data_IF_013277491044
#
_entry.id   IF_013277491044
#
_cell.length_a   1.000
_cell.length_b   1.000
_cell.length_c   1.000
_cell.angle_alpha   90.00
_cell.angle_beta   90.00
_cell.angle_gamma   90.00
#
_symmetry.space_group_name_H-M   'P 1'
#
loop_
_entity.id
_entity.type
_entity.pdbx_description
1 polymer ?
#
# COMPACT_ATOMS: atom_id res chain seq x y z
N UNK A 1 -11.40 2.66 -18.54
CA UNK A 1 -11.94 1.77 -17.66
C UNK A 1 -12.06 2.10 -15.99
N UNK A 2 -13.34 2.27 -15.88
CA UNK A 2 -13.84 2.40 -14.39
C UNK A 2 -13.45 1.40 -12.89
N UNK A 3 -12.36 1.17 -12.39
CA UNK A 3 -11.49 0.21 -11.29
C UNK A 3 -12.78 0.42 -10.27
N UNK A 4 -13.47 -0.76 -9.73
CA UNK A 4 -14.26 -0.51 -8.51
C UNK A 4 -13.19 -0.32 -7.53
N UNK A 5 -13.74 0.19 -6.17
CA UNK A 5 -13.13 0.34 -4.74
C UNK A 5 -12.20 -1.46 -4.41
N UNK A 6 -13.22 -2.22 -5.18
CA UNK A 6 -12.93 -3.52 -4.62
C UNK A 6 -11.72 -4.61 -5.59
N UNK A 7 -11.62 -3.52 -7.36
CA UNK A 7 -10.85 -4.39 -8.18
C UNK A 7 -9.91 -4.92 -7.74
N UNK A 8 -9.40 -6.12 -8.04
CA UNK A 8 -8.37 -7.41 -7.39
C UNK A 8 -7.68 -7.35 -9.21
N UNK A 9 -6.29 -6.95 -8.93
CA UNK A 9 -5.15 -7.37 -10.34
C UNK A 9 -4.78 -8.41 -9.65
N UNK A 10 -4.77 -9.20 -10.92
CA UNK A 10 -3.41 -10.21 -11.02
C UNK A 10 -2.30 -10.36 -11.81
N UNK A 11 -1.04 -10.28 -11.24
CA UNK A 11 0.37 -10.35 -12.00
C UNK A 11 0.63 -11.65 -11.69
N UNK A 12 1.57 -12.39 -12.35
CA UNK A 12 2.20 -13.60 -11.93
C UNK A 12 1.87 -14.50 -11.18
N UNK A 13 0.89 -14.86 -11.59
CA UNK A 13 0.08 -15.82 -10.35
C UNK A 13 -0.65 -14.81 -8.50
N UNK A 14 -0.15 -14.00 -8.81
CA UNK A 14 -0.30 -12.80 -7.27
C UNK A 14 -1.12 -11.99 -7.53
N UNK A 15 -2.11 -12.37 -6.52
CA UNK A 15 -3.55 -10.83 -6.39
C UNK A 15 -3.25 -9.76 -5.09
N UNK A 16 -3.60 -8.52 -5.97
CA UNK A 16 -3.65 -7.53 -4.88
C UNK A 16 -5.08 -6.62 -5.60
N UNK A 17 -5.77 -6.58 -4.17
CA UNK A 17 -6.62 -5.47 -4.37
C UNK A 17 -6.23 -4.23 -4.39
N UNK A 18 -6.92 -3.00 -5.26
CA UNK A 18 -6.39 -1.44 -5.55
C UNK A 18 -6.01 -0.82 -4.23
N UNK A 19 -6.60 -1.58 -3.24
CA UNK A 19 -6.45 -0.51 -2.01
C UNK A 19 -5.18 -1.59 -1.26
N UNK A 20 -5.02 -2.60 -1.92
CA UNK A 20 -3.36 -3.07 -1.34
C UNK A 20 -2.46 -2.43 -2.15
N UNK A 21 -2.73 -2.30 -3.33
CA UNK A 21 -1.47 -1.30 -4.28
C UNK A 21 -1.70 0.12 -3.72
N UNK A 22 -2.11 0.22 -3.27
CA UNK A 22 -2.17 2.10 -2.74
C UNK A 22 -1.82 1.60 -1.30
N UNK A 23 -1.16 0.87 -0.98
CA UNK A 23 -1.01 0.70 1.04
C UNK A 23 0.82 0.49 0.74
N UNK A 24 1.03 -0.48 -0.56
CA UNK A 24 2.13 -0.92 -0.93
C UNK A 24 3.00 0.20 -1.78
N UNK A 25 2.23 1.20 -2.29
CA UNK A 25 2.37 2.64 -2.20
C UNK A 25 3.37 3.48 -1.45
N UNK A 26 2.76 4.08 -0.12
CA UNK A 26 3.32 4.36 0.88
C UNK A 26 4.38 3.57 1.96
N UNK A 27 4.26 1.72 1.59
CA UNK A 27 5.59 1.43 1.75
C UNK A 27 7.02 2.03 0.78
N UNK A 28 6.73 1.84 -0.56
CA UNK A 28 7.87 2.32 -1.54
C UNK A 28 8.02 3.41 -0.80
N UNK A 29 6.39 4.94 -0.85
CA UNK A 29 7.16 5.81 -0.51
C UNK A 29 7.99 5.98 0.75
N UNK A 30 7.88 5.21 1.76
CA UNK A 30 8.98 4.96 2.79
C UNK A 30 10.12 4.30 2.51
N UNK A 31 10.83 3.69 2.23
CA UNK A 31 11.73 2.68 1.59
C UNK A 31 12.71 3.83 0.94
N UNK A 32 12.12 4.74 0.01
CA UNK A 32 12.70 5.98 -0.81
C UNK A 32 13.22 6.86 0.36
N UNK A 33 13.25 7.26 1.86
CA UNK A 33 13.47 7.97 2.19
C UNK A 33 13.72 7.17 3.77
N UNK A 34 14.67 5.92 3.59
CA UNK A 34 15.15 5.08 4.45
C UNK A 34 16.69 5.39 4.67
N UNK A 35 17.69 5.78 4.91
CA UNK A 35 18.83 5.98 5.06
C UNK A 35 19.09 4.40 4.77
N UNK A 36 18.68 3.39 5.99
CA UNK A 36 19.26 1.95 5.92
C UNK A 36 19.21 1.30 4.85
N UNK A 37 17.86 1.44 3.83
CA UNK A 37 17.36 0.59 2.79
C UNK A 37 18.27 1.10 1.68
N UNK A 38 18.87 2.50 1.45
CA UNK A 38 19.68 3.37 0.53
C UNK A 38 20.91 2.12 0.47
N UNK A 39 21.72 2.03 1.52
CA UNK A 39 22.94 1.54 2.15
C UNK A 39 22.57 -0.04 1.43
N UNK A 40 21.23 -1.07 1.54
CA UNK A 40 21.56 -1.73 1.19
C UNK A 40 21.14 -2.10 -0.33
N UNK A 41 20.66 -1.01 -1.13
CA UNK A 41 20.72 -0.90 -2.35
C UNK A 41 22.29 -0.53 -3.42
N UNK A 42 23.02 0.29 -2.16
CA UNK A 42 24.81 0.37 -2.42
C UNK A 42 25.34 -0.62 -2.46
N UNK A 43 25.13 -1.23 -1.61
CA UNK A 43 25.46 -2.55 -1.00
C UNK A 43 25.55 -3.77 -2.47
N UNK A 44 23.88 -3.98 -2.54
CA UNK A 44 24.13 -5.12 -3.48
C UNK A 44 23.92 -4.53 -4.93
N UNK A 45 24.17 -3.20 -5.28
CA UNK A 45 25.09 -2.52 -6.50
C UNK A 45 26.97 -2.71 -6.62
N UNK A 46 27.43 -2.99 -5.35
CA UNK A 46 28.61 -3.18 -5.33
C UNK A 46 29.27 -1.42 -5.35
N UNK A 47 28.43 -1.02 -4.63
CA UNK A 47 28.59 0.44 -4.48
C UNK A 47 28.61 1.02 -3.21
N UNK A 48 28.63 0.37 -2.00
CA UNK A 48 28.68 0.79 -0.70
C UNK A 48 30.01 0.88 -0.45
N UNK A 49 30.15 2.30 0.20
CA UNK A 49 30.95 3.48 0.43
C UNK A 49 32.20 2.45 1.48
N UNK A 50 33.43 2.56 1.02
CA UNK A 50 34.01 1.57 2.50
C UNK A 50 34.07 2.16 4.29
N UNK A 51 33.78 3.49 4.24
CA UNK A 51 33.48 4.30 5.24
C UNK A 51 31.77 4.44 5.77
N UNK A 52 31.07 3.55 5.48
CA UNK A 52 29.59 3.63 5.33
C UNK A 52 29.41 2.58 6.96
N UNK A 53 28.71 3.69 7.35
CA UNK A 53 28.39 2.89 8.97
C UNK A 53 26.73 2.21 8.76
N UNK A 54 27.05 1.06 9.04
CA UNK A 54 25.78 0.08 8.91
C UNK A 54 24.92 0.10 9.91
N UNK A 55 23.74 -0.49 10.29
CA UNK A 55 23.06 -0.51 11.39
C UNK A 55 23.45 -2.16 11.85
N UNK A 56 23.32 -1.90 13.16
CA UNK A 56 23.91 -3.36 13.87
C UNK A 56 22.87 -4.71 13.04
N UNK A 57 21.66 -4.85 12.42
CA UNK A 57 21.01 -5.40 12.05
C UNK A 57 20.61 -5.76 10.72
N UNK A 58 21.70 -4.96 9.95
CA UNK A 58 21.86 -4.77 8.56
C UNK A 58 20.92 -6.10 7.24
N UNK A 59 21.44 -7.43 8.15
CA UNK A 59 20.74 -8.58 7.25
C UNK A 59 19.41 -8.61 6.76
N UNK A 60 18.74 -7.83 8.01
CA UNK A 60 17.79 -7.71 7.93
C UNK A 60 16.99 -6.68 7.12
N UNK A 61 17.56 -5.60 6.80
CA UNK A 61 17.44 -4.47 6.06
C UNK A 61 17.80 -5.14 4.06
N UNK A 62 18.72 -6.24 4.54
CA UNK A 62 18.81 -6.64 3.24
C UNK A 62 18.00 -7.94 2.50
N UNK A 63 17.76 -8.59 3.49
CA UNK A 63 16.56 -9.43 3.42
C UNK A 63 15.40 -8.82 2.73
N UNK A 64 15.02 -7.30 3.29
CA UNK A 64 14.12 -6.88 3.09
C UNK A 64 14.28 -6.08 1.57
N UNK A 65 15.48 -5.66 1.51
CA UNK A 65 15.71 -5.16 -0.06
C UNK A 65 15.48 -6.30 -1.12
N UNK A 66 16.26 -7.41 -0.74
CA UNK A 66 15.81 -8.86 -1.35
C UNK A 66 14.38 -9.05 -2.12
N UNK A 67 13.77 -9.13 -0.98
CA UNK A 67 11.97 -8.92 -1.65
C UNK A 67 11.67 -8.15 -1.94
N UNK A 68 12.13 -6.47 -1.87
CA UNK A 68 11.33 -5.35 -2.12
C UNK A 68 11.58 -4.67 -3.44
N UNK A 69 13.48 -4.99 -3.61
CA UNK A 69 13.98 -4.58 -4.82
C UNK A 69 14.47 -2.78 -5.11
N UNK A 70 14.87 -2.62 -6.01
CA UNK A 70 15.26 -1.39 -5.70
C UNK A 70 14.11 -0.54 -6.32
N UNK A 71 13.82 1.18 -4.97
CA UNK A 71 12.67 1.18 -4.88
C UNK A 71 13.15 3.18 -6.08
N UNK A 72 14.14 3.00 -6.72
CA UNK A 72 14.23 4.38 -7.93
C UNK A 72 13.93 3.81 -9.06
N UNK A 73 13.51 2.71 -8.97
CA UNK A 73 12.66 2.65 -10.81
C UNK A 73 11.15 3.18 -10.44
N UNK A 74 10.30 3.34 -11.74
CA UNK A 74 9.27 3.80 -11.32
C UNK A 74 8.15 3.26 -10.15
N UNK A 75 7.01 3.95 -9.52
CA UNK A 75 6.54 2.76 -9.31
C UNK A 75 5.25 1.69 -9.68
N UNK A 76 5.33 2.10 -11.22
CA UNK A 76 4.13 1.02 -11.62
C UNK A 76 5.37 -0.29 -12.06
N UNK A 77 6.51 0.34 -12.22
CA UNK A 77 8.21 -0.89 -12.77
C UNK A 77 8.06 -1.76 -11.56
N UNK A 78 8.45 -0.75 -10.24
CA UNK A 78 8.39 -1.70 -8.76
C UNK A 78 6.61 -2.23 -8.28
N UNK A 79 5.78 -1.89 -8.85
CA UNK A 79 4.85 -2.10 -8.50
C UNK A 79 4.29 -3.90 -9.23
N UNK A 80 5.04 -3.87 -10.46
CA UNK A 80 4.96 -5.36 -11.47
C UNK A 80 5.69 -6.44 -10.74
N UNK A 81 7.30 -5.52 -10.53
CA UNK A 81 8.38 -6.28 -10.41
C UNK A 81 8.40 -7.26 -8.86
N UNK A 82 8.26 -6.07 -8.03
CA UNK A 82 7.99 -6.70 -6.37
C UNK A 82 6.88 -6.32 -5.65
N UNK A 83 6.23 -5.56 -5.86
CA UNK A 83 5.24 -5.54 -4.80
C UNK A 83 3.65 -6.89 -5.06
N UNK A 84 3.42 -6.88 -6.27
CA UNK A 84 2.96 -8.46 -6.31
C UNK A 84 3.59 -9.17 -5.62
N UNK A 85 4.67 -9.98 -5.85
CA UNK A 85 5.64 -10.81 -5.40
C UNK A 85 5.45 -10.74 -3.66
N UNK A 86 5.91 -9.72 -3.35
CA UNK A 86 5.90 -9.16 -2.23
C UNK A 86 4.69 -9.40 -0.88
N UNK A 87 3.85 -8.74 -1.62
CA UNK A 87 1.98 -8.55 -0.68
C UNK A 87 1.19 -9.30 -1.66
N UNK A 88 1.40 -9.74 -2.49
CA UNK A 88 0.24 -10.32 -3.44
C UNK A 88 0.03 -11.60 -2.40
N UNK A 89 -1.68 -12.41 -2.66
CA UNK A 89 -2.07 -13.09 -1.70
C UNK A 89 -2.20 -13.75 -3.02
N UNK A 90 -2.58 -15.39 -3.06
CA UNK A 90 -3.06 -16.53 -3.62
C UNK A 90 -4.48 -16.21 -3.55
N UNK A 91 -5.51 -17.39 -4.86
CA UNK A 91 -6.55 -16.68 -4.51
C UNK A 91 -7.37 -16.99 -3.49
N UNK A 92 -8.73 -15.81 -2.93
CA UNK A 92 -9.36 -16.27 -1.67
C UNK A 92 -9.68 -17.81 -2.03
N UNK A 93 -10.28 -18.62 -0.99
CA UNK A 93 -11.10 -19.58 -1.30
C UNK A 93 -11.86 -19.69 -1.79
N UNK A 94 -12.31 -20.37 -3.02
CA UNK A 94 -13.73 -20.27 -3.81
C UNK A 94 -14.71 -20.44 -2.80
N UNK A 95 -15.73 -19.43 -2.48
CA UNK A 95 -17.07 -20.00 -2.00
C UNK A 95 -18.24 -19.46 -2.72
N UNK A 96 -19.37 -19.68 -2.38
CA UNK A 96 -20.61 -19.60 -3.43
C UNK A 96 -20.92 -18.31 -3.02
N UNK A 97 -21.29 -17.13 -4.15
CA UNK A 97 -21.22 -16.19 -4.00
C UNK A 97 -22.88 -15.97 -4.29
N UNK A 98 -23.72 -15.05 -3.36
CA UNK A 98 -24.76 -14.65 -4.23
C UNK A 98 -25.29 -13.39 -4.98
N UNK A 99 -25.30 -13.49 -6.18
CA UNK A 99 -25.56 -12.40 -7.14
C UNK A 99 -26.96 -11.78 -7.02
N UNK A 100 -27.75 -12.13 -6.20
CA UNK A 100 -28.83 -11.29 -5.70
C UNK A 100 -30.26 -12.12 -6.22
N UNK A 101 -31.26 -11.64 -5.97
CA UNK A 101 -32.07 -11.90 -6.42
C UNK A 101 -32.86 -11.14 -8.03
N UNK A 102 -33.75 -11.75 -9.10
CA UNK A 102 -34.25 -10.93 -9.66
C UNK A 102 -35.43 -10.83 -9.82
N UNK A 103 -35.61 -9.79 -10.26
CA UNK A 103 -37.39 -9.17 -10.16
C UNK A 103 -37.67 -8.83 -11.50
N UNK A 104 -39.03 -8.74 -11.65
CA UNK A 104 -39.48 -7.89 -12.50
C UNK A 104 -39.19 -6.88 -12.57
N UNK A 105 -38.90 -6.49 -14.17
CA UNK A 105 -38.30 -5.05 -14.16
C UNK A 105 -36.51 -4.38 -13.86
N UNK A 106 -35.91 -5.84 -12.82
CA UNK A 106 -34.61 -5.80 -12.46
C UNK A 106 -33.43 -5.35 -13.53
N UNK A 107 -33.19 -4.14 -14.16
CA UNK A 107 -31.78 -3.84 -14.71
C UNK A 107 -30.81 -3.75 -14.26
N UNK A 108 -30.46 -4.14 -13.17
CA UNK A 108 -29.44 -3.99 -12.23
C UNK A 108 -28.47 -5.86 -12.63
N UNK A 109 -29.22 -6.50 -12.94
CA UNK A 109 -28.90 -8.10 -13.16
C UNK A 109 -27.05 -8.01 -13.74
N UNK A 110 -26.76 -7.25 -15.35
CA UNK A 110 -25.59 -7.19 -15.80
C UNK A 110 -24.29 -6.70 -14.61
N UNK A 111 -24.92 -5.83 -14.02
CA UNK A 111 -23.92 -4.96 -12.81
C UNK A 111 -22.96 -5.66 -12.06
N UNK A 112 -24.25 -6.47 -11.39
CA UNK A 112 -24.13 -7.49 -10.70
C UNK A 112 -23.36 -8.43 -10.93
N UNK A 113 -23.43 -9.03 -11.98
CA UNK A 113 -22.49 -10.19 -12.77
C UNK A 113 -21.35 -9.48 -12.97
N UNK A 114 -21.45 -8.11 -13.57
CA UNK A 114 -19.48 -7.44 -13.89
C UNK A 114 -18.82 -7.26 -12.60
N UNK A 115 -19.93 -6.98 -11.64
CA UNK A 115 -18.90 -6.66 -10.40
C UNK A 115 -18.26 -8.24 -9.84
N UNK A 116 -19.13 -9.32 -10.00
CA UNK A 116 -18.92 -10.41 -9.49
C UNK A 116 -16.87 -10.99 -10.38
N UNK A 117 -17.43 -10.60 -11.84
CA UNK A 117 -16.39 -11.34 -12.63
C UNK A 117 -15.01 -10.17 -12.05
N UNK A 118 -15.27 -9.07 -11.82
CA UNK A 118 -14.27 -8.11 -12.00
C UNK A 118 -13.66 -7.89 -10.57
N UNK A 119 -14.32 -8.50 -9.56
CA UNK A 119 -13.36 -9.03 -8.38
C UNK A 119 -13.70 -9.80 -7.70
N UNK A 120 -14.41 -10.81 -7.30
CA UNK A 120 -14.57 -12.18 -6.37
C UNK A 120 -13.99 -13.15 -7.16
N UNK A 121 -14.58 -13.03 -8.46
CA UNK A 121 -13.87 -14.53 -9.65
C UNK A 121 -12.28 -13.99 -9.27
N UNK A 122 -11.36 -12.99 -10.16
CA UNK A 122 -10.52 -12.83 -9.99
C UNK A 122 -10.16 -13.42 -8.97
N UNK A 123 -10.63 -13.05 -7.65
CA UNK A 123 -9.87 -13.00 -6.24
C UNK A 123 -9.80 -14.41 -6.34
N UNK A 124 -10.93 -15.39 -6.42
CA UNK A 124 -10.70 -16.50 -6.06
C UNK A 124 -10.07 -17.67 -7.23
N UNK A 125 -9.56 -16.68 -8.38
CA UNK A 125 -8.70 -17.62 -9.37
C UNK A 125 -9.27 -17.43 -10.71
N UNK A 126 -10.18 -16.62 -11.14
CA UNK A 126 -10.74 -16.91 -12.47
C UNK A 126 -11.35 -18.27 -12.35
N UNK A 127 -11.46 -19.21 -11.63
CA UNK A 127 -12.02 -20.87 -11.27
C UNK A 127 -13.01 -20.71 -12.12
N UNK A 128 -13.22 -21.75 -12.78
CA UNK A 128 -15.09 -22.48 -13.61
C UNK A 128 -15.87 -22.06 -12.38
N UNK A 129 -16.86 -21.80 -12.72
CA UNK A 129 -17.98 -21.12 -11.73
C UNK A 129 -19.37 -21.18 -12.42
N UNK A 130 -20.70 -22.14 -12.27
CA UNK A 130 -21.51 -22.13 -12.68
C UNK A 130 -22.50 -20.77 -12.39
N UNK A 131 -22.91 -19.89 -13.37
CA UNK A 131 -24.05 -19.25 -13.25
C UNK A 131 -25.22 -19.65 -13.70
N UNK A 132 -26.16 -20.19 -12.63
CA UNK A 132 -27.29 -20.83 -12.43
C UNK A 132 -28.39 -19.49 -12.21
N UNK A 133 -29.57 -19.93 -12.60
CA UNK A 133 -31.05 -19.41 -12.19
C UNK A 133 -32.01 -20.10 -11.42
N UNK A 134 -31.60 -19.57 -9.72
CA UNK A 134 -32.79 -20.29 -9.21
C UNK A 134 -33.47 -20.00 -8.89
N UNK A 135 -34.85 -20.42 -9.53
CA UNK A 135 -36.54 -19.75 -8.98
C UNK A 135 -36.98 -20.08 -7.76
N UNK A 136 -37.59 -18.75 -7.43
CA UNK A 136 -38.21 -19.06 -6.03
C UNK A 136 -39.39 -19.83 -5.52
N UNK A 137 -39.55 -20.34 -4.51
CA UNK A 137 -40.64 -20.65 -4.03
C UNK A 137 -40.78 -22.63 -4.62
N UNK A 138 -39.52 -23.24 -5.02
CA UNK A 138 -39.61 -24.54 -5.23
C UNK A 138 -39.03 -24.92 -3.47
N UNK A 139 -39.02 -26.74 -3.24
CA UNK A 139 -39.02 -27.12 -2.13
C UNK A 139 -37.00 -27.13 -2.00
N UNK A 140 -36.78 -26.72 -1.00
CA UNK A 140 -35.06 -26.83 -1.38
C UNK A 140 -34.32 -28.18 -1.61
N UNK A 141 -34.96 -29.40 -1.58
CA UNK A 141 -34.76 -30.70 -1.84
C UNK A 141 -34.31 -30.68 -3.56
N UNK A 142 -35.56 -30.27 -3.64
CA UNK A 142 -35.71 -30.14 -5.19
C UNK A 142 -35.00 -29.59 -6.27
N UNK A 143 -34.41 -28.33 -5.66
CA UNK A 143 -33.00 -27.02 -5.87
C UNK A 143 -31.95 -28.03 -5.73
N UNK A 144 -31.54 -28.60 -5.06
CA UNK A 144 -30.27 -28.90 -4.35
C UNK A 144 -30.00 -30.22 -5.70
N UNK A 145 -31.36 -30.83 -5.59
CA UNK A 145 -30.98 -31.88 -6.55
C UNK A 145 -30.29 -31.58 -7.96
N UNK A 146 -31.46 -30.38 -8.86
CA UNK A 146 -31.42 -30.00 -9.71
C UNK A 146 -29.29 -28.97 -9.89
N UNK A 147 -28.91 -28.40 -8.71
CA UNK A 147 -27.65 -28.13 -8.65
C UNK A 147 -26.62 -28.85 -8.92
N UNK A 148 -26.91 -30.24 -8.17
CA UNK A 148 -26.00 -31.23 -8.34
C UNK A 148 -26.14 -31.96 -9.16
N UNK A 149 -27.21 -32.03 -10.17
CA UNK A 149 -27.30 -32.69 -11.69
C UNK A 149 -26.36 -31.93 -12.85
N UNK A 150 -26.59 -30.58 -12.35
CA UNK A 150 -26.03 -29.46 -13.30
C UNK A 150 -24.24 -29.08 -13.41
N UNK A 151 -23.89 -29.23 -11.79
CA UNK A 151 -22.54 -29.93 -11.48
C UNK A 151 -21.78 -31.67 -12.27
N UNK A 152 -22.68 -32.36 -12.28
CA UNK A 152 -22.04 -33.46 -12.73
C UNK A 152 -21.94 -33.38 -13.95
N UNK A 153 -22.07 -31.86 -14.91
CA UNK A 153 -22.10 -32.47 -15.82
C UNK A 153 -20.92 -31.57 -16.28
N UNK A 154 -20.60 -30.61 -15.86
CA UNK A 154 -19.91 -29.92 -15.75
C UNK A 154 -18.41 -30.21 -15.38
N UNK A 155 -17.20 -30.66 -16.17
CA UNK A 155 -15.51 -30.64 -15.95
C UNK A 155 -14.87 -29.42 -15.53
N UNK A 156 -14.38 -29.34 -14.25
CA UNK A 156 -13.94 -28.05 -13.86
C UNK A 156 -12.47 -28.06 -14.86
N UNK A 157 -12.43 -26.95 -15.14
CA UNK A 157 -10.93 -26.47 -15.37
C UNK A 157 -10.19 -25.45 -14.28
N UNK A 158 -9.61 -26.52 -13.63
CA UNK A 158 -9.16 -25.03 -12.76
C UNK A 158 -7.65 -25.04 -12.62
N UNK A 159 -7.38 -23.82 -12.66
CA UNK A 159 -5.75 -23.10 -12.27
C UNK A 159 -5.83 -23.30 -11.49
N UNK A 160 -4.35 -24.07 -10.93
CA UNK A 160 -4.01 -23.62 -9.20
C UNK A 160 -4.44 -22.56 -8.40
N UNK A 161 -4.55 -22.71 -7.26
CA UNK A 161 -5.40 -21.67 -6.81
C UNK A 161 -4.97 -21.80 -5.04
N UNK A 162 -3.35 -22.51 -5.09
CA UNK A 162 -3.27 -22.80 -4.01
C UNK A 162 -3.08 -21.57 -3.05
N UNK A 163 -3.18 -21.23 -1.94
CA UNK A 163 -3.42 -19.81 -1.20
C UNK A 163 -1.93 -19.64 -0.59
N UNK A 164 -1.33 -18.52 -1.75
CA UNK A 164 -0.13 -17.59 -1.15
C UNK A 164 -0.32 -16.40 -0.30
N UNK A 165 0.76 -17.04 0.83
CA UNK A 165 -0.04 -15.58 1.66
C UNK A 165 1.28 -15.02 1.66
N UNK A 166 0.85 -13.68 1.61
CA UNK A 166 1.48 -12.70 1.47
C UNK A 166 3.22 -12.59 2.41
N UNK A 167 3.82 -12.35 2.03
CA UNK A 167 5.11 -12.29 2.64
C UNK A 167 5.32 -11.25 3.99
N UNK A 168 4.59 -10.13 3.34
CA UNK A 168 4.41 -8.66 3.83
C UNK A 168 3.05 -8.34 4.03
N UNK A 169 2.52 -8.03 5.45
CA UNK A 169 0.92 -7.57 5.78
C UNK A 169 0.80 -6.25 5.83
N UNK A 170 0.56 -5.21 5.04
CA UNK A 170 0.23 -4.17 4.99
C UNK A 170 -1.13 -3.95 5.58
N UNK A 171 -0.96 -4.29 6.98
CA UNK A 171 -2.40 -4.39 8.23
C UNK A 171 -2.42 -2.57 8.83
N UNK A 172 -2.82 -1.62 8.35
CA UNK A 172 -3.28 -0.60 8.55
C UNK A 172 -4.40 -0.26 8.58
N UNK A 173 -4.99 0.48 9.82
CA UNK A 173 -6.12 1.25 9.86
C UNK A 173 -5.88 2.50 8.69
N UNK A 174 -7.29 2.54 7.79
CA UNK A 174 -7.36 3.88 6.84
C UNK A 174 -6.95 5.13 7.60
N UNK A 175 -6.99 5.47 9.13
CA UNK A 175 -6.68 6.70 9.80
C UNK A 175 -5.26 6.40 10.06
N UNK A 176 -4.39 5.45 10.37
CA UNK A 176 -2.94 5.62 10.52
C UNK A 176 -2.35 5.85 9.04
N UNK A 177 -3.05 5.08 7.93
CA UNK A 177 -2.82 5.78 6.72
C UNK A 177 -2.60 6.96 6.32
N UNK A 178 -3.63 7.93 6.61
CA UNK A 178 -3.61 9.41 6.62
C UNK A 178 -2.67 10.29 7.22
N UNK A 179 -2.59 9.65 8.65
CA UNK A 179 -1.33 9.84 9.03
C UNK A 179 0.49 9.87 8.72
N UNK A 180 0.88 8.46 8.76
CA UNK A 180 1.50 8.12 7.37
C UNK A 180 1.82 9.26 6.42
N UNK A 181 1.28 9.75 5.41
CA UNK A 181 1.37 10.21 4.09
C UNK A 181 1.02 11.77 4.97
N UNK A 182 1.18 11.80 5.44
CA UNK A 182 1.21 13.18 5.89
C UNK A 182 3.16 13.19 6.86
N UNK A 183 3.37 12.39 7.79
CA UNK A 183 4.81 12.00 8.03
C UNK A 183 5.29 12.44 7.26
N UNK A 184 5.25 11.15 6.19
CA UNK A 184 6.07 10.79 4.84
C UNK A 184 6.09 12.10 3.96
N UNK A 185 5.43 12.80 3.96
CA UNK A 185 5.67 14.21 3.16
C UNK A 185 6.12 15.16 3.51
N UNK A 186 5.87 14.85 5.31
CA UNK A 186 6.84 16.02 5.83
C UNK A 186 8.26 16.14 5.85
N UNK A 187 8.61 14.46 5.75
CA UNK A 187 10.24 14.30 5.52
C UNK A 187 10.56 14.14 4.16
N UNK A 188 10.37 14.34 3.07
CA UNK A 188 10.05 14.49 1.73
C UNK A 188 10.66 15.58 1.92
N UNK A 189 9.64 16.60 2.04
CA UNK A 189 9.68 18.19 1.97
C UNK A 189 11.11 18.80 2.56
N UNK A 190 11.53 18.10 3.90
CA UNK A 190 12.62 18.10 5.07
C UNK A 190 13.82 17.95 4.19
N UNK A 191 14.22 16.76 3.17
CA UNK A 191 14.77 16.96 2.84
C UNK A 191 15.17 17.48 1.45
N UNK A 192 13.99 17.45 0.36
CA UNK A 192 14.46 18.37 -0.31
C UNK A 192 14.58 19.65 0.02
N UNK A 193 14.60 20.35 0.77
CA UNK A 193 14.39 21.71 1.60
C UNK A 193 15.28 21.95 3.00
N UNK A 194 16.73 20.86 3.23
CA UNK A 194 17.13 21.51 4.75
C UNK A 194 17.38 22.65 5.12
N UNK A 195 17.77 23.53 4.71
CA UNK A 195 17.66 25.29 5.07
C UNK A 195 16.41 25.72 5.42
N UNK A 196 15.19 25.02 4.83
CA UNK A 196 13.81 25.70 5.28
C UNK A 196 13.14 25.70 6.86
N UNK A 197 12.97 26.45 7.48
CA UNK A 197 12.11 26.74 8.54
C UNK A 197 10.96 25.16 8.72
N UNK A 198 10.97 24.54 9.87
CA UNK A 198 10.48 23.66 10.41
C UNK A 198 8.82 23.99 9.81
N UNK A 199 8.37 25.22 10.54
CA UNK A 199 7.25 25.61 10.42
C UNK A 199 6.76 26.34 9.26
N UNK A 200 7.55 26.42 8.10
CA UNK A 200 7.39 26.83 6.59
C UNK A 200 7.23 25.14 5.93
N UNK A 201 7.67 24.66 6.67
CA UNK A 201 7.89 22.55 6.18
C UNK A 201 6.17 22.16 6.39
N UNK A 202 6.08 22.29 7.50
CA UNK A 202 4.57 22.17 8.24
C UNK A 202 3.37 22.71 7.33
N UNK A 203 3.85 23.85 6.71
CA UNK A 203 2.46 24.31 6.13
C UNK A 203 2.40 23.82 4.66
N UNK A 204 3.64 23.76 4.01
CA UNK A 204 3.70 22.82 2.67
C UNK A 204 3.39 21.66 2.65
N UNK A 205 3.31 20.65 4.19
CA UNK A 205 2.98 19.36 4.02
C UNK A 205 1.77 19.40 4.50
N UNK A 206 1.19 20.53 4.91
CA UNK A 206 -0.34 20.61 5.08
C UNK A 206 -1.29 19.71 6.61
N UNK A 207 0.12 19.52 7.52
CA UNK A 207 -0.08 18.78 8.39
C UNK A 207 -1.40 19.42 9.50
N UNK A 208 -1.82 20.63 9.45
CA UNK A 208 -3.15 21.05 10.44
C UNK A 208 -3.85 22.30 9.43
N UNK A 209 -5.02 22.55 9.14
CA UNK A 209 -5.78 22.80 8.66
C UNK A 209 -6.16 24.01 9.06
N UNK A 210 -6.02 24.00 10.47
CA UNK A 210 -5.55 25.26 10.91
C UNK A 210 -5.09 26.52 11.21
N UNK A 211 -3.41 25.67 11.14
CA UNK A 211 -2.44 26.47 10.35
C UNK A 211 -2.24 26.26 9.14
N UNK A 212 -3.29 26.28 7.83
CA UNK A 212 -2.89 26.03 6.64
C UNK A 212 -3.41 27.54 5.84
N UNK A 213 -4.21 28.33 6.86
CA UNK A 213 -5.37 30.02 6.73
C UNK A 213 -4.20 30.70 7.05
N UNK A 214 -2.94 30.16 8.22
CA UNK A 214 -2.00 31.49 8.59
C UNK A 214 -1.07 32.30 7.71
N UNK A 215 -0.95 31.61 6.30
CA UNK A 215 -0.49 32.28 5.55
C UNK A 215 -1.23 33.57 5.40
N UNK A 216 -2.45 33.57 5.50
CA UNK A 216 -3.59 34.67 4.65
C UNK A 216 -3.78 35.62 5.77
N UNK A 217 -3.24 35.31 7.13
CA UNK A 217 -4.09 36.34 8.27
C UNK A 217 -3.34 37.44 9.15
N UNK A 218 -1.72 36.91 8.73
CA UNK A 218 -1.61 38.23 9.24
C UNK A 218 -1.11 39.36 8.29
N UNK A 219 -0.38 40.26 8.84
CA UNK A 219 0.26 41.50 7.57
C UNK A 219 0.97 41.38 6.89
N UNK A 220 2.28 40.04 7.48
CA UNK A 220 3.59 39.83 6.72
C UNK A 220 3.11 38.52 6.00
N UNK A 221 1.80 37.80 6.57
CA UNK A 221 1.34 36.73 5.81
C UNK A 221 2.42 35.12 6.81
N UNK A 222 3.15 35.41 7.70
CA UNK A 222 3.75 34.65 8.81
C UNK A 222 2.68 34.42 10.35
N UNK A 223 1.76 34.88 10.62
CA UNK A 223 1.12 33.99 11.55
C UNK A 223 1.48 34.93 13.35
N UNK A 224 1.58 34.51 14.06
CA UNK A 224 1.83 34.60 15.03
C UNK A 224 2.89 34.27 15.77
N UNK A 225 3.80 34.67 16.56
CA UNK A 225 5.02 33.90 17.22
C UNK A 225 4.57 32.50 17.71
N UNK A 226 3.51 32.56 18.53
CA UNK A 226 2.96 31.22 19.26
C UNK A 226 2.42 29.98 17.71
N UNK A 227 1.89 30.60 16.98
CA UNK A 227 1.66 29.51 16.12
C UNK A 227 2.59 28.93 15.50
N UNK A 228 3.67 30.16 15.03
CA UNK A 228 5.37 29.31 14.09
C UNK A 228 5.73 28.29 14.90
N UNK A 229 5.36 28.65 16.52
CA UNK A 229 6.40 27.53 17.75
C UNK A 229 5.32 26.27 17.18
N UNK A 230 4.66 26.44 17.67
CA UNK A 230 3.58 24.96 17.65
C UNK A 230 3.56 24.39 16.40
N UNK A 231 3.48 25.16 15.31
CA UNK A 231 3.68 24.49 14.07
C UNK A 231 5.36 24.15 13.75
N UNK A 232 5.98 24.28 14.42
CA UNK A 232 7.53 24.01 14.38
C UNK A 232 7.47 22.87 15.07
N UNK A 233 6.99 22.52 16.06
CA UNK A 233 6.86 21.47 16.93
C UNK A 233 6.16 20.32 16.35
N UNK A 234 4.84 20.74 16.12
CA UNK A 234 4.00 19.53 15.15
C UNK A 234 5.15 18.69 13.75
N UNK A 235 5.67 19.78 13.56
CA UNK A 235 6.68 19.25 12.02
C UNK A 235 7.70 18.60 12.70
N UNK A 236 8.23 19.06 13.33
CA UNK A 236 9.38 17.94 14.66
C UNK A 236 9.24 16.81 14.72
N UNK A 237 7.85 16.52 15.19
CA UNK A 237 7.29 15.50 15.85
C UNK A 237 7.41 14.47 14.21
N UNK A 238 6.14 15.31 13.36
CA UNK A 238 5.92 14.65 11.82
C UNK A 238 7.39 13.83 11.32
N UNK A 239 8.36 14.72 11.59
CA UNK A 239 9.33 14.42 10.81
C UNK A 239 10.04 13.46 11.26
N UNK A 240 10.00 13.28 12.83
CA UNK A 240 10.67 12.17 13.18
C UNK A 240 10.06 10.97 13.46
N UNK A 241 8.42 10.78 13.70
CA UNK A 241 7.85 10.06 13.24
C UNK A 241 7.78 9.12 11.49
N UNK A 242 8.13 10.65 10.60
CA UNK A 242 8.18 10.01 9.17
C UNK A 242 9.66 8.73 8.84
N UNK A 243 10.68 9.55 10.22
CA UNK A 243 11.82 8.79 9.88
C UNK A 243 11.78 7.30 10.27
N UNK A 244 11.06 7.39 11.12
CA UNK A 244 10.86 6.09 12.16
C UNK A 244 10.16 4.69 11.36
N UNK A 245 8.95 5.51 10.44
CA UNK A 245 8.26 4.52 9.67
C UNK A 245 9.47 4.20 8.63
N UNK A 246 10.36 4.91 7.81
CA UNK A 246 11.13 4.58 7.13
C UNK A 246 12.12 3.92 7.15
N UNK A 247 12.80 4.04 8.58
CA UNK A 247 13.71 2.91 8.55
C UNK A 247 12.62 1.10 9.51
N UNK A 248 11.72 1.76 10.27
CA UNK A 248 11.12 -0.08 10.50
C UNK A 248 10.53 -0.33 8.82
N UNK A 249 10.15 0.61 7.94
CA UNK A 249 9.51 -0.10 6.66
C UNK A 249 10.69 -1.08 5.96
N UNK A 250 11.89 -0.54 6.00
CA UNK A 250 13.43 -0.94 5.85
C UNK A 250 13.61 -2.38 6.47
N UNK A 251 12.95 -2.71 7.41
CA UNK A 251 12.74 -4.19 8.54
C UNK A 251 12.14 -5.16 8.62
N UNK A 252 10.62 -4.66 7.41
CA UNK A 252 9.67 -5.41 7.43
C UNK A 252 8.58 -5.01 8.33
N UNK A 253 8.78 -3.68 8.43
CA UNK A 253 8.00 -3.32 9.79
C UNK A 253 6.67 -2.34 9.84
N UNK A 254 6.04 -1.72 8.81
CA UNK A 254 5.15 -0.91 8.15
C UNK A 254 3.34 -1.13 8.43
N UNK A 255 2.68 -0.28 8.70
CA UNK A 255 3.77 1.49 8.96
C UNK A 255 3.81 1.35 10.58
N UNK A 256 4.82 1.33 10.78
CA UNK A 256 5.06 1.79 12.27
C UNK A 256 5.77 2.69 12.60
N UNK A 257 5.82 3.90 13.52
CA UNK A 257 6.93 4.93 14.16
C UNK A 257 7.27 4.40 15.11
N UNK A 258 7.32 3.13 15.97
CA UNK A 258 7.97 2.54 16.95
C UNK A 258 9.66 3.10 16.92
N UNK A 259 10.12 3.36 18.08
CA UNK A 259 11.65 3.85 17.80
C UNK A 259 12.27 2.53 17.61
N UNK A 260 13.31 3.04 16.25
CA UNK A 260 14.28 1.50 15.72
C UNK A 260 15.28 2.14 16.66
N UNK A 261 15.97 0.90 17.07
CA UNK A 261 17.35 1.01 17.80
C UNK A 261 18.52 1.77 16.80
N UNK A 262 18.24 0.34 15.87
CA UNK A 262 19.26 0.15 14.96
C UNK A 262 19.29 1.29 13.51
N UNK A 263 17.88 2.58 14.20
CA UNK A 263 17.64 3.29 13.17
C UNK A 263 19.05 4.56 12.73
N UNK A 264 19.55 4.36 11.55
CA UNK A 264 20.86 5.26 11.47
C UNK A 264 20.12 7.30 11.57
N UNK A 265 21.03 7.81 11.43
CA UNK A 265 20.18 9.19 11.58
C UNK A 265 20.06 9.73 10.01
N UNK A 266 19.07 10.78 10.04
CA UNK A 266 18.43 11.16 8.58
C UNK A 266 19.82 11.60 8.22
N UNK A 267 20.10 11.65 6.78
CA UNK A 267 21.36 11.76 6.05
C UNK A 267 20.89 12.33 5.14
N UNK A 268 19.97 13.63 4.72
CA UNK A 268 19.39 14.38 3.64
C UNK A 268 20.76 14.51 1.95
N UNK A 269 21.61 14.71 2.60
CA UNK A 269 22.73 14.58 1.12
C UNK A 269 22.83 13.17 0.21
N UNK A 270 23.16 12.40 1.55
CA UNK A 270 22.78 10.63 0.46
C UNK A 270 21.61 10.46 0.31
N UNK A 271 20.30 10.85 0.40
CA UNK A 271 19.29 10.61 -0.49
C UNK A 271 18.70 11.41 -1.54
N UNK A 272 19.62 12.52 -1.92
CA UNK A 272 18.94 13.63 -2.71
C UNK A 272 18.88 12.63 -4.03
N UNK A 273 17.88 12.94 -4.98
CA UNK A 273 17.74 12.34 -6.41
C UNK A 273 19.14 12.44 -6.89
N UNK A 274 19.81 11.66 -7.57
CA UNK A 274 21.09 12.05 -8.44
C UNK A 274 20.42 13.36 -9.33
N UNK A 275 20.96 14.63 -9.21
CA UNK A 275 20.95 15.39 -10.50
C UNK A 275 20.55 15.13 -11.92
N UNK A 276 19.69 14.58 -12.47
CA UNK A 276 19.08 14.37 -13.96
C UNK A 276 19.69 16.11 -14.69
#
# INVERSE_FOLDING_TARGET
MKFTRNSVIERGGRKLKLAGIGRAAYWYGALQVSPSYELARLERAGELPADAILPADFDAVLAVYDDLGDVKLDIEEWTNEYAFKAFGHGGEKPSVTNLGVIRYGDQQVANRLDDFASSTWIAQGERSSLIAAIPLGMAKAQILSQIAELLDTIQPTDRDTSPVIPRYKVTASSRLLVSVRKYLRCLELRKANPAMPLWQIGIKARLSRQYSSLLAKSADGRGTLLERQNLKEMTSRAVSRGHMIAENAARGAFPSYAKCEHALPMDYERLKPERA
#
